data_IF_092428255322
#
_entry.id   IF_092428255322
#
_cell.length_a   1.000
_cell.length_b   1.000
_cell.length_c   1.000
_cell.angle_alpha   90.00
_cell.angle_beta   90.00
_cell.angle_gamma   90.00
#
_symmetry.space_group_name_H-M   'P 1'
#
loop_
_entity.id
_entity.type
_entity.pdbx_description
1 polymer ?
#
# COMPACT_ATOMS: atom_id res chain seq x y z
N UNK A 1 8.47 -10.87 -14.07
CA UNK A 1 7.99 -9.12 -14.45
C UNK A 1 7.62 -9.09 -12.97
N UNK A 2 8.75 -7.47 -12.36
CA UNK A 2 8.47 -7.08 -11.16
C UNK A 2 6.85 -6.70 -11.49
N UNK A 3 6.06 -6.75 -9.79
CA UNK A 3 4.87 -5.87 -10.15
C UNK A 3 5.22 -4.52 -9.42
N UNK A 4 4.35 -3.57 -9.90
CA UNK A 4 4.06 -2.24 -8.53
C UNK A 4 2.72 -2.16 -8.35
N UNK A 5 2.81 -1.92 -6.86
CA UNK A 5 1.44 -2.06 -6.19
C UNK A 5 1.42 -0.62 -5.64
N UNK A 6 -0.43 -0.08 -5.10
CA UNK A 6 -0.69 1.58 -4.81
C UNK A 6 -1.17 1.53 -3.83
N UNK A 7 -1.26 1.23 -2.52
CA UNK A 7 -1.88 1.32 -1.48
C UNK A 7 -2.58 2.74 -0.79
N UNK A 8 -3.43 2.86 -0.46
CA UNK A 8 -3.97 4.03 -0.05
C UNK A 8 -5.40 4.39 0.20
N UNK A 9 -6.41 5.73 0.50
CA UNK A 9 -7.13 5.90 0.88
C UNK A 9 -8.08 6.03 -0.74
N UNK A 10 -9.27 5.63 -1.25
CA UNK A 10 -10.21 5.73 -2.12
C UNK A 10 -10.02 6.78 -3.09
N UNK A 11 -9.83 7.60 -2.50
CA UNK A 11 -9.65 8.93 -3.31
C UNK A 11 -8.32 9.30 -3.95
N UNK A 12 -7.31 8.84 -2.98
CA UNK A 12 -6.04 8.87 -3.54
C UNK A 12 -5.67 8.15 -4.89
N UNK A 13 -6.10 7.19 -4.76
CA UNK A 13 -5.45 5.95 -5.51
C UNK A 13 -6.52 5.38 -6.82
N UNK A 14 -7.00 6.55 -6.82
CA UNK A 14 -8.29 6.30 -8.02
C UNK A 14 -7.37 6.54 -9.55
N UNK A 15 -7.04 7.59 -9.79
CA UNK A 15 -5.93 7.87 -10.87
C UNK A 15 -4.19 7.04 -11.10
N UNK A 16 -4.32 6.40 -10.07
CA UNK A 16 -3.46 5.48 -10.29
C UNK A 16 -4.41 4.03 -10.99
N UNK A 17 -5.52 4.11 -10.68
CA UNK A 17 -6.08 2.84 -11.04
C UNK A 17 -6.29 3.28 -12.46
N UNK A 18 -6.98 4.27 -12.67
CA UNK A 18 -7.13 4.80 -13.89
C UNK A 18 -6.03 4.62 -15.08
N UNK A 19 -4.87 4.35 -14.82
CA UNK A 19 -3.40 4.68 -15.15
C UNK A 19 -2.83 3.41 -15.52
N UNK A 20 -3.67 2.32 -14.90
CA UNK A 20 -3.43 0.64 -15.14
C UNK A 20 -2.56 0.07 -13.93
N UNK A 21 -2.40 0.59 -12.82
CA UNK A 21 -1.58 0.09 -11.71
C UNK A 21 -2.69 -0.83 -10.71
N UNK A 22 -1.70 -1.86 -10.42
CA UNK A 22 -2.60 -2.05 -9.16
C UNK A 22 -2.71 -1.62 -8.16
N UNK A 23 -3.91 -1.43 -7.53
CA UNK A 23 -4.46 -0.32 -6.17
C UNK A 23 -5.34 -1.23 -5.69
N UNK A 24 -4.99 -0.96 -4.32
CA UNK A 24 -5.50 -1.68 -2.66
C UNK A 24 -5.96 -0.47 -2.11
N UNK A 25 -6.94 -0.19 -1.96
CA UNK A 25 -7.90 0.67 -1.09
C UNK A 25 -7.88 0.34 0.32
N UNK A 26 -7.37 0.90 1.11
CA UNK A 26 -6.96 0.83 3.06
C UNK A 26 -7.67 2.08 3.53
N UNK A 27 -8.25 1.68 4.56
CA UNK A 27 -8.90 3.11 5.58
C UNK A 27 -8.47 3.31 6.61
N UNK A 28 -7.40 2.96 7.18
CA UNK A 28 -6.30 3.46 8.33
C UNK A 28 -5.37 2.53 8.50
N UNK A 29 -4.47 2.70 9.31
CA UNK A 29 -3.35 1.96 9.48
C UNK A 29 -3.19 0.67 9.72
N UNK A 30 -4.12 -0.07 10.46
CA UNK A 30 -4.50 -1.41 10.59
C UNK A 30 -4.49 -2.43 9.38
N UNK A 31 -5.18 -1.84 8.45
CA UNK A 31 -5.82 -2.01 7.17
C UNK A 31 -4.92 -2.10 5.94
N UNK A 32 -3.63 -0.91 6.28
CA UNK A 32 -2.58 -0.67 5.73
C UNK A 32 -1.17 -1.75 6.05
N UNK A 33 -1.51 -2.15 6.92
CA UNK A 33 -0.47 -3.00 7.62
C UNK A 33 -0.58 -4.18 7.27
N UNK A 34 -1.58 -4.85 7.13
CA UNK A 34 -2.26 -6.06 7.18
C UNK A 34 -2.22 -6.41 5.29
N UNK A 35 -2.22 -5.41 5.02
CA UNK A 35 -1.98 -5.21 3.46
C UNK A 35 -0.73 -5.09 3.30
N UNK A 36 -0.06 -4.73 3.86
CA UNK A 36 1.58 -4.71 3.51
C UNK A 36 2.22 -5.63 3.60
N UNK A 37 1.83 -6.10 4.77
CA UNK A 37 1.99 -8.23 5.00
C UNK A 37 1.88 -8.72 3.87
N UNK A 38 0.43 -8.64 3.49
CA UNK A 38 0.10 -9.68 2.32
C UNK A 38 1.01 -9.39 0.92
N UNK A 39 1.18 -7.93 0.73
CA UNK A 39 2.13 -7.14 -0.42
C UNK A 39 3.57 -8.46 -0.18
N UNK A 40 4.48 -8.17 0.72
CA UNK A 40 5.15 -8.94 1.01
C UNK A 40 5.56 -10.14 0.53
N UNK A 41 4.65 -10.84 0.93
CA UNK A 41 4.22 -12.49 0.92
C UNK A 41 4.70 -12.39 -0.91
N UNK A 42 4.26 -11.26 -1.93
CA UNK A 42 3.49 -11.63 -3.25
C UNK A 42 5.34 -11.00 -3.83
N UNK A 43 5.56 -11.25 -5.41
CA UNK A 43 6.13 -10.69 -6.26
C UNK A 43 6.23 -9.01 -6.74
N UNK A 44 6.15 -8.56 -5.72
CA UNK A 44 6.21 -7.15 -6.17
C UNK A 44 7.64 -6.38 -5.53
N UNK A 45 7.98 -5.51 -6.32
CA UNK A 45 9.48 -4.56 -6.83
C UNK A 45 8.93 -3.89 -5.53
N UNK A 46 7.91 -3.03 -5.55
CA UNK A 46 7.75 -1.64 -5.41
C UNK A 46 5.99 -1.84 -4.87
N UNK A 47 6.22 -1.13 -3.44
CA UNK A 47 4.74 -0.98 -3.30
C UNK A 47 4.95 0.84 -2.91
N UNK A 48 3.75 1.69 -3.46
CA UNK A 48 3.82 2.87 -2.87
C UNK A 48 2.46 2.66 -1.90
N UNK A 49 2.54 3.52 -0.82
CA UNK A 49 1.71 3.90 0.24
C UNK A 49 1.59 5.31 0.49
N UNK A 50 0.56 5.43 0.41
CA UNK A 50 -0.02 7.36 0.76
C UNK A 50 -0.21 7.63 2.19
N UNK A 51 0.31 8.57 2.68
CA UNK A 51 1.05 9.18 3.73
C UNK A 51 0.06 9.00 5.42
N UNK A 52 -1.19 9.55 4.63
CA UNK A 52 -2.43 9.69 5.62
C UNK A 52 -2.85 8.36 5.76
N UNK A 53 -2.91 7.24 5.64
CA UNK A 53 -3.35 6.27 5.86
C UNK A 53 -2.28 5.52 6.89
N UNK A 54 -0.64 5.63 6.50
CA UNK A 54 0.08 5.18 7.13
C UNK A 54 0.30 5.96 8.54
N UNK A 55 -0.84 7.11 8.67
CA UNK A 55 -0.60 7.77 10.07
C UNK A 55 -1.46 6.88 11.18
N UNK A 56 -0.48 6.06 12.09
CA UNK A 56 -0.48 5.40 12.63
C UNK A 56 -0.21 4.05 12.66
N UNK A 57 0.57 3.23 11.99
CA UNK A 57 1.16 2.11 11.50
C UNK A 57 2.74 1.65 11.30
N UNK A 58 3.09 2.94 12.84
CA UNK A 58 4.70 3.88 12.75
C UNK A 58 5.69 1.82 12.77
N UNK A 59 5.05 1.03 13.52
CA UNK A 59 5.32 -0.16 13.94
C UNK A 59 5.43 -1.04 12.75
N UNK A 60 4.63 -0.71 11.65
CA UNK A 60 5.24 -1.97 10.40
C UNK A 60 6.43 -1.32 9.38
N UNK A 61 6.36 0.35 9.59
CA UNK A 61 7.32 0.95 8.65
C UNK A 61 9.01 0.36 9.19
N UNK A 62 8.81 0.15 10.61
CA UNK A 62 10.05 -0.21 11.54
C UNK A 62 10.72 -1.42 11.09
N UNK A 63 9.75 -2.43 10.75
CA UNK A 63 9.89 -3.79 10.36
C UNK A 63 10.96 -4.20 8.99
N UNK A 64 10.43 -3.42 7.70
CA UNK A 64 10.96 -3.27 6.53
C UNK A 64 12.28 -2.08 6.82
N UNK A 65 12.60 -1.69 7.67
CA UNK A 65 13.70 -1.06 7.41
C UNK A 65 15.09 -1.34 7.53
#
# INVERSE_FOLDING_TARGET
MRKIAVVGDTDSIMGFKAAGYLTFAVKNGKEAGEMLEKLADEDYAIVFITENVIEGAGDILDSYR
#
